data_IF_432288279673
#
_entry.id   IF_432288279673
#
_cell.length_a   1.000
_cell.length_b   1.000
_cell.length_c   1.000
_cell.angle_alpha   90.00
_cell.angle_beta   90.00
_cell.angle_gamma   90.00
#
_symmetry.space_group_name_H-M   'P 1'
#
loop_
_entity.id
_entity.type
_entity.pdbx_description
1 polymer ?
#
# COMPACT_ATOMS: atom_id res chain seq x y z
N UNK A 1 46.83 66.15 -13.08
CA UNK A 1 45.75 64.62 -13.38
C UNK A 1 45.81 64.04 -11.63
N UNK A 2 44.63 64.52 -11.09
CA UNK A 2 44.28 63.82 -9.28
C UNK A 2 43.72 62.85 -9.32
N UNK A 3 44.56 61.54 -8.82
CA UNK A 3 44.08 60.60 -8.17
C UNK A 3 42.94 60.76 -7.54
N UNK A 4 41.78 60.18 -7.52
CA UNK A 4 41.19 59.96 -6.31
C UNK A 4 40.97 58.73 -5.50
N UNK A 5 41.17 58.50 -4.64
CA UNK A 5 41.47 57.34 -3.64
C UNK A 5 39.53 57.21 -3.06
N UNK A 6 39.30 55.97 -3.52
CA UNK A 6 38.01 55.37 -2.82
C UNK A 6 38.29 54.73 -1.54
N UNK A 7 38.07 55.33 -0.15
CA UNK A 7 37.54 54.84 0.80
C UNK A 7 36.31 53.78 0.72
N UNK A 8 36.31 52.87 1.37
CA UNK A 8 35.49 51.54 1.96
C UNK A 8 35.26 51.84 3.22
N UNK A 9 33.64 52.12 3.18
CA UNK A 9 33.64 52.01 4.48
C UNK A 9 32.68 50.77 4.75
N UNK A 10 33.71 50.19 5.62
CA UNK A 10 32.90 48.68 6.08
C UNK A 10 31.53 48.94 7.03
N UNK A 11 30.15 48.90 6.81
CA UNK A 11 29.02 49.09 7.80
C UNK A 11 28.92 47.76 8.79
N UNK A 12 29.24 48.25 9.83
CA UNK A 12 29.01 47.27 11.05
C UNK A 12 27.41 47.13 10.92
N UNK A 13 26.78 46.24 10.54
CA UNK A 13 25.66 45.79 10.45
C UNK A 13 25.13 45.18 12.17
N UNK A 14 24.66 45.99 12.98
CA UNK A 14 24.32 45.70 14.12
C UNK A 14 23.72 44.47 14.16
N UNK A 15 23.93 43.25 14.58
CA UNK A 15 23.53 42.23 15.28
C UNK A 15 22.32 42.45 15.84
N UNK A 16 21.25 42.72 15.52
CA UNK A 16 19.65 42.71 16.18
C UNK A 16 18.91 41.57 16.44
N UNK A 17 19.44 41.15 18.18
CA UNK A 17 18.39 40.55 19.21
C UNK A 17 17.66 39.88 18.36
N UNK A 18 17.82 38.84 17.70
CA UNK A 18 17.19 37.50 17.17
C UNK A 18 16.71 36.60 18.02
N UNK A 19 17.27 35.99 19.32
CA UNK A 19 17.49 35.45 20.21
C UNK A 19 16.05 35.23 20.88
N UNK A 20 15.48 36.43 21.35
CA UNK A 20 14.08 36.34 22.39
C UNK A 20 12.85 35.64 21.80
N UNK A 21 12.87 35.85 20.31
CA UNK A 21 11.65 35.39 19.52
C UNK A 21 11.57 33.82 19.18
N UNK A 22 12.97 33.36 18.78
CA UNK A 22 13.43 31.59 18.42
C UNK A 22 13.20 31.10 20.07
N UNK A 23 13.24 31.62 21.09
CA UNK A 23 13.00 31.07 22.45
C UNK A 23 11.91 31.10 22.63
N UNK A 24 10.88 31.74 22.24
CA UNK A 24 9.32 31.84 22.54
C UNK A 24 8.64 31.11 21.73
N UNK A 25 9.06 30.72 20.31
CA UNK A 25 8.45 29.62 19.11
C UNK A 25 9.03 28.48 19.77
N UNK A 26 9.99 28.09 20.28
CA UNK A 26 10.46 26.70 20.76
C UNK A 26 9.38 26.53 22.35
N UNK A 27 9.12 27.30 23.37
CA UNK A 27 8.51 27.84 24.51
C UNK A 27 6.89 27.09 24.06
N UNK A 28 6.37 27.70 22.89
CA UNK A 28 5.19 27.45 22.59
C UNK A 28 4.97 25.87 21.92
N UNK A 29 5.83 25.34 21.09
CA UNK A 29 6.30 24.08 20.69
C UNK A 29 6.65 23.03 22.15
N UNK A 30 7.17 23.03 22.87
CA UNK A 30 7.16 22.24 24.51
C UNK A 30 5.70 22.66 24.59
N UNK A 31 5.08 23.56 25.04
CA UNK A 31 3.48 23.70 25.56
C UNK A 31 2.46 22.59 24.91
N UNK A 32 2.68 23.10 23.53
CA UNK A 32 1.36 22.41 22.84
C UNK A 32 1.96 20.55 22.70
N UNK A 33 2.92 20.42 22.97
CA UNK A 33 3.71 18.71 22.95
C UNK A 33 3.09 18.28 23.78
N UNK A 34 3.16 19.45 24.97
CA UNK A 34 2.47 18.48 26.81
C UNK A 34 1.39 18.67 26.77
N UNK A 35 0.55 19.51 26.29
CA UNK A 35 -1.29 19.90 26.51
C UNK A 35 -2.44 19.47 25.46
N UNK A 36 -1.85 18.92 24.47
CA UNK A 36 -2.54 18.01 22.80
C UNK A 36 -2.50 16.65 23.43
N UNK A 37 -1.19 15.87 24.29
CA UNK A 37 -1.62 14.67 24.79
C UNK A 37 -1.38 14.63 25.87
N UNK A 38 -2.75 14.48 25.89
CA UNK A 38 -3.43 13.13 27.24
C UNK A 38 -3.05 12.11 27.22
N UNK A 39 -2.45 11.76 29.09
CA UNK A 39 -1.90 10.45 29.37
C UNK A 39 -0.43 9.63 28.99
N UNK A 40 0.88 9.92 29.32
CA UNK A 40 1.83 9.24 28.81
C UNK A 40 1.93 7.84 29.84
N UNK A 41 1.73 7.17 28.53
CA UNK A 41 0.66 5.65 28.59
C UNK A 41 2.38 5.50 27.98
N UNK A 42 3.05 4.49 28.55
CA UNK A 42 4.22 4.36 28.20
C UNK A 42 4.19 3.59 27.01
N UNK A 43 4.68 4.01 26.03
CA UNK A 43 5.33 3.80 24.32
C UNK A 43 6.47 3.21 24.77
N UNK A 44 6.42 1.68 25.03
CA UNK A 44 7.24 0.74 24.96
C UNK A 44 7.85 1.00 23.52
N UNK A 45 8.68 0.98 22.79
CA UNK A 45 9.27 0.80 21.46
C UNK A 45 8.35 -0.48 20.46
N UNK A 46 7.44 0.10 19.81
CA UNK A 46 6.33 -0.32 18.87
C UNK A 46 7.62 -0.90 17.82
N UNK A 47 8.19 -2.31 17.73
CA UNK A 47 8.84 -2.78 17.04
C UNK A 47 7.85 -2.39 15.47
N UNK A 48 7.96 -1.85 14.55
CA UNK A 48 7.37 -1.65 13.21
C UNK A 48 7.95 -2.97 12.69
N UNK A 49 7.36 -4.02 13.23
CA UNK A 49 7.18 -5.13 12.14
C UNK A 49 6.35 -4.75 10.59
N UNK A 50 7.06 -4.61 9.53
CA UNK A 50 6.56 -4.61 8.29
C UNK A 50 5.44 -5.57 7.95
N UNK A 51 4.10 -5.53 8.34
CA UNK A 51 3.03 -5.87 8.24
C UNK A 51 2.14 -4.57 7.42
N UNK A 52 2.11 -5.05 6.21
CA UNK A 52 0.96 -4.74 5.95
C UNK A 52 -0.12 -4.73 6.14
N UNK A 53 -0.95 -3.60 6.65
CA UNK A 53 -2.26 -4.33 6.87
C UNK A 53 -3.17 -3.52 5.40
N UNK A 54 -3.62 -4.67 4.81
CA UNK A 54 -4.42 -5.24 4.36
C UNK A 54 -5.95 -5.00 4.91
N UNK A 55 -7.10 -3.90 4.51
CA UNK A 55 -8.07 -3.96 5.38
C UNK A 55 -9.14 -4.85 4.77
N UNK A 56 -9.29 -5.87 5.29
CA UNK A 56 -10.82 -6.90 4.87
C UNK A 56 -11.64 -7.20 6.65
N UNK A 57 -12.58 -6.96 6.47
CA UNK A 57 -13.40 -7.38 8.24
C UNK A 57 -14.61 -8.44 7.88
N UNK A 58 -14.19 -9.05 8.62
CA UNK A 58 -15.35 -10.45 9.24
C UNK A 58 -15.71 -10.74 8.51
N UNK A 59 -16.28 -12.16 8.61
CA UNK A 59 -16.31 -13.45 9.48
C UNK A 59 -17.14 -14.17 9.26
N UNK A 60 -16.10 -15.76 9.95
CA UNK A 60 -17.18 -16.83 10.09
C UNK A 60 -16.94 -17.82 8.96
N UNK A 61 -16.19 -19.04 9.37
CA UNK A 61 -15.48 -20.36 8.70
C UNK A 61 -16.39 -21.24 8.77
N UNK A 62 -16.42 -22.33 7.24
CA UNK A 62 -16.12 -23.63 7.45
C UNK A 62 -16.06 -24.05 5.55
N UNK A 63 -15.16 -24.97 5.89
CA UNK A 63 -14.21 -25.17 4.58
C UNK A 63 -15.23 -25.93 3.25
N UNK A 64 -14.65 -25.81 2.17
CA UNK A 64 -14.26 -26.64 1.41
C UNK A 64 -14.10 -26.48 -0.23
N UNK A 65 -12.96 -27.04 -0.79
CA UNK A 65 -13.06 -27.40 -2.40
C UNK A 65 -13.74 -26.68 -2.85
N UNK A 66 -12.90 -26.13 -4.48
CA UNK A 66 -13.17 -25.87 -5.73
C UNK A 66 -12.36 -25.02 -6.86
N UNK A 67 -11.76 -25.79 -7.77
CA UNK A 67 -11.23 -24.73 -8.59
C UNK A 67 -11.59 -24.18 -9.30
N UNK A 68 -11.29 -23.15 -10.01
CA UNK A 68 -11.73 -22.05 -10.90
C UNK A 68 -10.52 -22.43 -12.62
N UNK A 69 -11.44 -22.79 -13.22
CA UNK A 69 -11.36 -22.53 -14.40
C UNK A 69 -11.08 -21.45 -15.35
N UNK A 70 -10.27 -21.93 -16.20
CA UNK A 70 -9.87 -20.95 -17.16
C UNK A 70 -10.71 -20.26 -18.32
N UNK A 71 -10.36 -19.44 -18.79
CA UNK A 71 -11.17 -18.76 -20.00
C UNK A 71 -11.39 -19.66 -21.35
N UNK A 72 -11.76 -19.97 -21.86
CA UNK A 72 -11.84 -21.14 -23.20
C UNK A 72 -12.78 -20.39 -24.26
N UNK A 73 -11.54 -19.89 -25.34
CA UNK A 73 -11.60 -19.13 -26.50
C UNK A 73 -12.42 -20.04 -27.47
N UNK A 74 -13.50 -19.59 -27.74
CA UNK A 74 -14.91 -19.99 -29.21
C UNK A 74 -13.88 -20.59 -30.34
N UNK A 75 -13.88 -21.79 -30.57
CA UNK A 75 -13.44 -22.15 -31.84
C UNK A 75 -14.96 -22.93 -32.22
N UNK A 76 -15.91 -22.83 -33.30
CA UNK A 76 -17.01 -23.18 -34.01
C UNK A 76 -16.95 -24.25 -34.54
N UNK A 77 -17.38 -25.62 -34.13
CA UNK A 77 -17.53 -26.05 -35.53
C UNK A 77 -18.97 -26.83 -35.29
N UNK A 78 -19.58 -26.53 -36.55
CA UNK A 78 -21.03 -27.43 -36.83
C UNK A 78 -20.66 -28.63 -36.90
N UNK A 79 -21.26 -29.41 -36.00
CA UNK A 79 -21.56 -31.13 -36.32
C UNK A 79 -22.82 -31.38 -35.74
N UNK A 80 -23.75 -31.87 -36.96
CA UNK A 80 -24.93 -32.11 -36.58
C UNK A 80 -25.16 -33.65 -36.24
N UNK A 81 -25.62 -33.69 -34.71
CA UNK A 81 -26.02 -34.95 -34.05
C UNK A 81 -27.10 -34.87 -32.80
N UNK A 82 -28.00 -34.01 -33.00
CA UNK A 82 -29.01 -34.16 -32.13
C UNK A 82 -29.81 -35.50 -31.54
N UNK A 83 -29.74 -36.66 -32.29
CA UNK A 83 -30.55 -38.02 -32.16
C UNK A 83 -30.50 -38.02 -30.87
N UNK A 84 -29.31 -38.71 -30.22
CA UNK A 84 -27.90 -39.15 -29.42
C UNK A 84 -28.39 -39.33 -27.72
N UNK A 85 -28.16 -37.61 -27.84
CA UNK A 85 -28.66 -37.05 -26.53
C UNK A 85 -29.94 -36.85 -25.88
N UNK A 86 -30.63 -36.87 -26.45
CA UNK A 86 -32.60 -36.56 -26.18
C UNK A 86 -32.55 -38.25 -25.87
N UNK A 87 -32.41 -39.13 -26.69
CA UNK A 87 -32.50 -40.71 -26.27
C UNK A 87 -32.50 -40.72 -24.82
N UNK A 88 -30.52 -40.56 -24.50
CA UNK A 88 -30.41 -41.47 -23.51
C UNK A 88 -30.97 -40.22 -22.20
N UNK A 89 -31.05 -38.98 -22.34
CA UNK A 89 -32.02 -38.36 -20.96
C UNK A 89 -33.51 -39.08 -20.73
N UNK A 90 -34.30 -39.08 -22.01
CA UNK A 90 -35.50 -40.10 -21.61
C UNK A 90 -35.45 -41.42 -20.80
N UNK A 91 -34.65 -41.85 -21.59
CA UNK A 91 -33.60 -43.41 -20.85
C UNK A 91 -34.06 -43.32 -19.45
N UNK A 92 -32.61 -42.07 -18.60
CA UNK A 92 -32.57 -41.11 -17.41
C UNK A 92 -34.11 -41.00 -16.79
N UNK A 93 -34.60 -40.74 -17.62
CA UNK A 93 -36.56 -40.25 -16.80
C UNK A 93 -37.06 -41.80 -16.81
N UNK A 94 -36.83 -42.47 -17.54
CA UNK A 94 -38.04 -43.80 -17.41
C UNK A 94 -37.06 -45.08 -16.48
N UNK A 95 -35.96 -44.48 -16.18
CA UNK A 95 -34.95 -45.33 -15.00
C UNK A 95 -35.90 -44.58 -13.92
N UNK A 96 -35.42 -43.31 -13.57
CA UNK A 96 -35.62 -42.32 -12.33
C UNK A 96 -37.59 -42.86 -12.06
N UNK A 97 -38.00 -43.04 -13.16
CA UNK A 97 -39.88 -43.70 -12.95
C UNK A 97 -39.61 -44.81 -12.23
N UNK A 98 -38.94 -45.70 -12.55
CA UNK A 98 -38.84 -46.82 -12.06
C UNK A 98 -38.15 -47.51 -10.79
N UNK A 99 -37.33 -46.50 -10.16
CA UNK A 99 -36.69 -46.75 -8.70
C UNK A 99 -37.77 -46.09 -7.65
N UNK A 100 -37.65 -47.04 -6.81
CA UNK A 100 -37.90 -46.54 -5.31
C UNK A 100 -38.01 -45.28 -5.04
N UNK A 101 -38.36 -44.36 -4.18
CA UNK A 101 -38.27 -42.97 -3.61
C UNK A 101 -37.17 -42.55 -2.58
N UNK A 102 -36.58 -43.53 -1.99
CA UNK A 102 -35.84 -43.55 -1.25
C UNK A 102 -34.55 -44.13 -1.99
N UNK A 103 -34.41 -44.05 -3.35
CA UNK A 103 -32.85 -44.41 -4.09
C UNK A 103 -33.06 -42.70 -4.74
N UNK A 104 -34.43 -42.19 -5.18
CA UNK A 104 -34.65 -41.36 -5.79
C UNK A 104 -33.75 -40.26 -5.13
N UNK A 105 -34.14 -40.18 -3.85
CA UNK A 105 -33.79 -39.28 -2.81
C UNK A 105 -31.87 -39.36 -2.45
N UNK A 106 -31.54 -40.95 -2.52
CA UNK A 106 -30.20 -40.94 -2.27
C UNK A 106 -29.45 -40.27 -3.29
N UNK A 107 -29.84 -40.70 -4.82
CA UNK A 107 -29.54 -39.93 -6.01
C UNK A 107 -29.01 -38.56 -5.93
N UNK A 108 -30.31 -38.05 -5.72
CA UNK A 108 -30.48 -36.53 -5.49
C UNK A 108 -29.64 -35.87 -4.72
N UNK A 109 -28.87 -36.79 -3.40
CA UNK A 109 -27.97 -36.54 -2.07
C UNK A 109 -26.99 -36.53 -2.47
N UNK A 110 -26.73 -37.46 -3.88
CA UNK A 110 -25.16 -37.76 -4.51
C UNK A 110 -25.28 -36.68 -5.61
N UNK A 111 -26.02 -36.78 -6.37
CA UNK A 111 -25.54 -35.64 -7.67
C UNK A 111 -25.90 -34.36 -7.04
N UNK A 112 -26.81 -33.97 -6.30
CA UNK A 112 -26.81 -32.74 -5.84
C UNK A 112 -28.46 -32.43 -6.38
N UNK A 113 -28.93 -31.12 -5.75
CA UNK A 113 -30.96 -31.06 -6.30
C UNK A 113 -30.57 -30.12 -7.60
N UNK A 114 -29.93 -29.52 -7.96
CA UNK A 114 -29.34 -28.87 -9.37
C UNK A 114 -29.58 -29.30 -10.34
N UNK A 115 -28.20 -30.17 -10.08
CA UNK A 115 -28.31 -31.01 -11.43
C UNK A 115 -29.16 -32.05 -11.44
N UNK A 116 -29.64 -32.75 -10.60
CA UNK A 116 -31.09 -33.42 -10.99
C UNK A 116 -32.30 -33.05 -10.98
N UNK A 117 -32.07 -31.84 -11.01
CA UNK A 117 -34.00 -31.08 -11.30
C UNK A 117 -33.48 -30.86 -12.87
N UNK A 118 -32.26 -30.73 -13.55
CA UNK A 118 -32.09 -30.18 -14.89
C UNK A 118 -32.25 -31.48 -15.41
N UNK A 119 -32.05 -32.73 -15.07
CA UNK A 119 -31.91 -33.64 -16.01
C UNK A 119 -33.35 -34.04 -15.65
N UNK A 120 -33.91 -34.57 -14.46
CA UNK A 120 -34.98 -35.32 -13.96
C UNK A 120 -36.35 -34.16 -14.92
N UNK A 121 -36.05 -33.28 -14.76
CA UNK A 121 -37.62 -32.36 -15.12
C UNK A 121 -37.07 -31.16 -16.19
N UNK A 122 -36.34 -30.81 -16.68
CA UNK A 122 -35.41 -29.94 -18.01
C UNK A 122 -35.95 -28.64 -17.60
N UNK A 123 -35.53 -28.03 -16.38
CA UNK A 123 -36.29 -27.07 -16.06
C UNK A 123 -34.68 -26.24 -16.09
N UNK A 124 -34.31 -25.60 -17.19
CA UNK A 124 -33.30 -24.59 -17.44
C UNK A 124 -34.00 -23.68 -16.69
N UNK A 125 -33.36 -22.67 -15.82
CA UNK A 125 -33.56 -21.64 -15.21
C UNK A 125 -33.17 -20.30 -16.15
N UNK A 126 -34.35 -20.38 -17.41
CA UNK A 126 -34.16 -19.10 -18.04
C UNK A 126 -35.73 -18.85 -18.21
N UNK A 127 -36.49 -18.19 -17.29
CA UNK A 127 -37.51 -17.40 -17.56
C UNK A 127 -37.38 -17.09 -18.86
N UNK A 128 -37.81 -17.09 -20.01
CA UNK A 128 -37.53 -16.44 -21.14
C UNK A 128 -38.77 -15.40 -21.03
N UNK A 129 -38.24 -14.20 -20.49
CA UNK A 129 -39.20 -13.03 -20.65
C UNK A 129 -39.57 -12.80 -22.35
N UNK A 130 -41.03 -13.74 -22.37
CA UNK A 130 -41.40 -13.90 -24.11
C UNK A 130 -42.23 -12.40 -24.08
N UNK A 131 -40.98 -11.60 -25.26
CA UNK A 131 -41.66 -10.33 -25.83
C UNK A 131 -42.45 -10.66 -26.48
N UNK A 132 -43.76 -10.92 -26.13
CA UNK A 132 -44.66 -11.33 -26.77
C UNK A 132 -45.41 -10.63 -27.82
N UNK A 133 -44.68 -10.35 -28.87
CA UNK A 133 -44.88 -9.57 -29.94
C UNK A 133 -46.72 -9.55 -30.63
N UNK A 134 -47.15 -8.39 -30.80
CA UNK A 134 -48.64 -8.11 -31.43
C UNK A 134 -48.44 -9.60 -32.60
N UNK A 135 -49.17 -10.45 -32.87
CA UNK A 135 -49.88 -10.73 -34.37
C UNK A 135 -49.44 -10.41 -34.88
N UNK A 136 -50.55 -8.58 -34.83
CA UNK A 136 -50.98 -7.97 -36.25
C UNK A 136 -50.43 -5.85 -35.27
N UNK A 137 -49.89 -5.61 -35.99
CA UNK A 137 -49.52 -4.09 -35.90
C UNK A 137 -51.07 -3.34 -35.53
N UNK A 138 -52.06 -3.76 -35.88
CA UNK A 138 -53.23 -3.03 -36.00
C UNK A 138 -54.05 -3.29 -34.66
N UNK A 139 -53.62 -4.55 -33.94
CA UNK A 139 -54.29 -5.52 -32.76
C UNK A 139 -53.86 -5.18 -31.43
N UNK A 140 -54.40 -4.62 -30.68
CA UNK A 140 -54.05 -4.21 -28.83
C UNK A 140 -53.76 -5.29 -28.47
N UNK A 141 -52.69 -5.41 -27.50
CA UNK A 141 -52.04 -6.37 -26.66
C UNK A 141 -52.42 -6.23 -25.14
N UNK A 142 -53.46 -7.31 -24.27
CA UNK A 142 -53.76 -7.37 -23.39
C UNK A 142 -52.69 -7.58 -22.08
N UNK A 143 -52.75 -6.83 -21.58
CA UNK A 143 -51.08 -6.42 -20.17
C UNK A 143 -51.70 -6.44 -19.06
N UNK A 144 -51.34 -6.95 -17.98
CA UNK A 144 -52.16 -6.99 -17.03
C UNK A 144 -51.81 -5.91 -16.04
N UNK A 145 -53.14 -5.25 -15.48
CA UNK A 145 -53.21 -3.88 -14.64
C UNK A 145 -51.98 -3.66 -13.77
N UNK A 146 -51.22 -4.72 -13.03
CA UNK A 146 -50.04 -5.10 -12.17
C UNK A 146 -48.79 -4.47 -12.93
N UNK A 147 -48.74 -4.40 -14.12
CA UNK A 147 -47.56 -4.12 -14.72
C UNK A 147 -47.55 -2.52 -14.94
N UNK A 148 -46.71 -1.74 -14.07
CA UNK A 148 -46.95 -0.42 -13.60
C UNK A 148 -45.56 0.62 -15.40
N UNK A 149 -46.39 1.68 -15.54
CA UNK A 149 -46.13 1.90 -16.92
C UNK A 149 -44.41 2.82 -16.78
N UNK A 150 -43.85 2.33 -18.11
CA UNK A 150 -42.48 2.71 -18.23
C UNK A 150 -42.02 3.86 -18.01
N UNK A 151 -41.38 4.32 -17.26
CA UNK A 151 -41.06 6.11 -17.01
C UNK A 151 -40.64 6.59 -18.16
N UNK A 152 -40.97 7.78 -18.81
CA UNK A 152 -40.64 8.38 -20.17
C UNK A 152 -39.10 8.35 -20.07
N UNK A 153 -38.31 8.76 -19.23
CA UNK A 153 -37.06 9.59 -19.44
C UNK A 153 -36.56 8.51 -18.16
N UNK A 154 -34.91 8.03 -18.61
CA UNK A 154 -34.69 7.37 -17.45
C UNK A 154 -33.41 8.78 -16.84
N UNK A 155 -33.89 8.71 -15.38
CA UNK A 155 -32.95 9.82 -15.01
C UNK A 155 -31.92 9.32 -14.59
N UNK A 156 -30.69 9.44 -15.21
CA UNK A 156 -29.34 8.84 -15.47
C UNK A 156 -29.20 10.40 -14.54
N UNK A 157 -28.63 9.68 -13.09
CA UNK A 157 -27.65 10.46 -12.44
C UNK A 157 -26.00 11.28 -12.79
N UNK A 158 -26.69 12.53 -13.05
CA UNK A 158 -25.30 13.31 -13.52
C UNK A 158 -24.16 13.29 -12.26
N UNK A 159 -22.90 12.67 -13.18
CA UNK A 159 -21.52 13.11 -11.76
C UNK A 159 -21.59 14.20 -11.70
N UNK A 160 -21.63 14.65 -10.44
CA UNK A 160 -21.40 16.61 -10.08
C UNK A 160 -20.13 16.73 -10.07
N UNK A 161 -19.54 17.83 -11.30
CA UNK A 161 -18.12 17.89 -10.85
C UNK A 161 -17.94 19.11 -9.54
N UNK A 162 -17.05 18.65 -8.65
CA UNK A 162 -16.69 19.19 -7.45
C UNK A 162 -15.31 20.11 -7.89
N UNK A 163 -15.48 20.77 -7.43
CA UNK A 163 -14.10 22.13 -7.93
C UNK A 163 -13.64 21.67 -6.18
N UNK A 164 -12.63 20.90 -6.65
CA UNK A 164 -11.25 20.85 -5.65
C UNK A 164 -9.62 21.28 -5.65
N UNK A 165 -9.48 21.11 -4.41
CA UNK A 165 -7.96 22.12 -4.36
C UNK A 165 -7.13 20.92 -4.39
N UNK A 166 -6.13 21.14 -5.66
CA UNK A 166 -5.01 20.06 -6.21
C UNK A 166 -4.19 19.80 -5.07
N UNK A 167 -4.14 20.56 -4.37
CA UNK A 167 -3.27 20.46 -3.15
C UNK A 167 -3.40 19.33 -2.25
N UNK A 168 -5.02 19.15 -2.19
CA UNK A 168 -5.16 18.40 -1.05
C UNK A 168 -6.17 17.22 -1.72
N UNK A 169 -6.56 17.29 -3.08
CA UNK A 169 -7.65 16.18 -3.73
C UNK A 169 -6.16 14.96 -3.82
N UNK A 170 -6.93 13.94 -3.55
CA UNK A 170 -6.72 12.35 -3.40
C UNK A 170 -6.52 12.29 -5.22
N UNK A 171 -6.72 12.62 -5.71
CA UNK A 171 -6.55 12.57 -7.43
C UNK A 171 -5.15 13.08 -7.91
N UNK A 172 -4.86 14.00 -6.80
CA UNK A 172 -3.29 15.38 -7.16
C UNK A 172 -1.78 14.38 -7.40
N UNK A 173 -1.98 13.04 -7.28
CA UNK A 173 -0.97 12.36 -7.49
C UNK A 173 -0.04 11.90 -5.50
N UNK A 174 0.86 11.29 -6.38
CA UNK A 174 1.66 10.71 -5.11
C UNK A 174 2.94 11.05 -4.49
N UNK A 175 2.68 11.07 -3.42
CA UNK A 175 4.06 11.85 -2.63
C UNK A 175 5.35 11.38 -3.17
N UNK A 176 6.11 11.93 -3.64
CA UNK A 176 7.54 11.53 -4.04
C UNK A 176 8.51 12.31 -2.69
N UNK A 177 9.30 11.35 -2.21
CA UNK A 177 9.90 11.80 -1.12
C UNK A 177 11.24 12.37 -1.62
N UNK A 178 11.86 11.82 -2.95
CA UNK A 178 13.35 12.50 -3.41
C UNK A 178 12.84 14.46 -4.09
N UNK A 179 11.84 14.51 -4.80
CA UNK A 179 11.36 15.99 -5.12
C UNK A 179 10.83 16.36 -3.54
N UNK A 180 10.72 16.23 -2.60
CA UNK A 180 10.03 16.79 -1.69
C UNK A 180 11.62 17.21 -0.62
N UNK A 181 12.43 16.36 -0.82
CA UNK A 181 13.64 16.33 -0.59
C UNK A 181 14.58 17.34 -0.84
N UNK A 182 14.49 17.45 -2.27
CA UNK A 182 15.13 19.04 -3.30
C UNK A 182 14.44 19.93 -2.72
N UNK A 183 13.08 20.19 -2.86
CA UNK A 183 12.15 21.52 -2.43
C UNK A 183 12.53 21.90 -1.15
N UNK A 184 11.99 21.14 -0.44
CA UNK A 184 12.01 21.65 1.20
C UNK A 184 13.18 21.44 2.11
N UNK A 185 14.36 21.50 1.27
CA UNK A 185 15.95 21.58 2.01
C UNK A 185 15.75 22.12 3.19
N UNK A 186 15.47 23.47 3.04
CA UNK A 186 15.60 24.23 3.95
C UNK A 186 14.55 23.77 5.43
N UNK A 187 13.85 23.04 5.22
CA UNK A 187 13.07 22.31 6.42
C UNK A 187 14.35 21.62 7.65
N UNK A 188 15.31 20.72 7.06
CA UNK A 188 16.85 20.42 7.41
C UNK A 188 17.41 21.58 8.33
N UNK A 189 17.54 22.48 7.66
CA UNK A 189 18.34 23.71 8.56
C UNK A 189 17.40 24.66 9.71
N UNK A 190 15.92 24.10 9.30
CA UNK A 190 15.39 24.86 10.35
C UNK A 190 15.45 24.03 11.40
N UNK A 191 14.86 22.72 11.51
CA UNK A 191 14.94 21.38 12.40
C UNK A 191 16.63 21.65 13.05
N UNK A 192 18.09 21.76 12.37
CA UNK A 192 19.11 22.20 13.00
C UNK A 192 19.52 23.07 13.91
N UNK A 193 18.63 24.48 13.40
CA UNK A 193 18.51 25.49 14.42
C UNK A 193 17.38 25.51 15.60
N UNK A 194 16.57 24.44 15.48
CA UNK A 194 15.42 24.46 16.48
C UNK A 194 16.26 23.76 17.43
N UNK A 195 17.41 22.61 17.04
CA UNK A 195 17.86 21.53 17.88
C UNK A 195 19.09 22.68 18.66
N UNK A 196 19.70 23.61 18.04
CA UNK A 196 21.06 24.49 19.01
C UNK A 196 19.80 25.13 19.87
N UNK A 197 19.01 25.11 19.09
CA UNK A 197 17.74 26.63 20.72
C UNK A 197 17.86 25.64 21.91
N UNK A 198 17.03 24.69 21.43
CA UNK A 198 16.86 23.14 22.12
C UNK A 198 17.82 23.03 23.60
N UNK A 199 19.47 23.27 22.80
CA UNK A 199 20.51 22.67 23.51
C UNK A 199 21.30 23.68 24.44
N UNK A 200 20.39 25.33 23.88
CA UNK A 200 20.99 26.48 24.48
C UNK A 200 20.00 26.44 25.57
N UNK A 201 18.77 26.17 25.60
CA UNK A 201 17.81 26.48 26.56
C UNK A 201 18.10 25.73 27.77
N UNK A 202 18.49 24.45 27.27
CA UNK A 202 18.97 22.63 28.18
C UNK A 202 19.65 23.43 29.05
N UNK A 203 20.85 24.15 28.47
CA UNK A 203 22.29 24.81 29.42
C UNK A 203 21.36 26.29 30.56
N UNK A 204 21.03 26.96 29.91
CA UNK A 204 20.38 27.91 30.79
C UNK A 204 19.65 27.25 31.83
N UNK A 205 18.93 26.08 31.71
CA UNK A 205 18.06 25.68 32.73
C UNK A 205 18.73 25.60 33.69
N UNK A 206 18.07 25.21 35.31
CA UNK A 206 18.26 24.58 36.00
C UNK A 206 17.98 23.40 36.38
N UNK A 207 18.45 22.25 37.11
CA UNK A 207 18.38 20.82 36.61
C UNK A 207 17.33 20.55 37.73
N UNK A 208 16.32 21.01 38.31
CA UNK A 208 14.99 20.62 38.98
C UNK A 208 13.55 21.70 38.17
N UNK A 209 13.59 21.58 37.20
CA UNK A 209 12.50 21.69 36.57
C UNK A 209 12.05 20.99 35.72
N UNK A 210 10.21 20.59 35.61
CA UNK A 210 9.60 19.56 34.64
C UNK A 210 9.70 20.50 33.50
N UNK A 211 10.29 21.96 32.76
CA UNK A 211 10.77 22.37 32.09
C UNK A 211 11.83 21.87 31.11
N UNK A 212 12.50 21.23 32.15
CA UNK A 212 14.02 20.97 31.77
C UNK A 212 14.00 19.59 31.05
N UNK A 213 12.76 18.35 32.00
CA UNK A 213 12.63 17.30 31.31
C UNK A 213 12.14 16.78 30.29
N UNK A 214 11.00 18.02 29.77
CA UNK A 214 9.80 18.72 28.78
C UNK A 214 11.72 18.67 27.35
N UNK A 215 12.12 19.87 27.68
CA UNK A 215 13.51 19.90 26.58
C UNK A 215 14.74 18.86 26.59
N UNK A 216 14.72 17.87 27.39
CA UNK A 216 15.09 16.57 27.10
C UNK A 216 14.75 15.67 26.74
N UNK A 217 13.23 15.65 26.80
CA UNK A 217 12.21 14.70 25.58
C UNK A 217 12.26 15.34 24.53
N UNK A 218 11.87 16.81 24.22
CA UNK A 218 11.80 17.20 22.94
C UNK A 218 13.13 17.23 22.12
N UNK A 219 14.74 17.29 22.77
CA UNK A 219 15.56 16.95 22.33
C UNK A 219 16.12 15.68 21.32
N UNK A 220 15.48 14.65 22.33
CA UNK A 220 15.80 13.28 22.42
C UNK A 220 14.73 12.80 20.91
N UNK A 221 13.46 13.27 20.97
CA UNK A 221 12.56 12.96 19.98
C UNK A 221 12.98 13.42 18.61
N UNK A 222 13.53 14.70 18.74
CA UNK A 222 13.99 16.07 17.17
C UNK A 222 15.35 14.84 16.78
N UNK A 223 16.52 14.04 17.56
CA UNK A 223 16.71 13.50 17.46
C UNK A 223 17.05 11.67 16.66
N UNK A 224 16.23 10.85 17.38
CA UNK A 224 15.49 9.80 16.79
C UNK A 224 14.88 10.33 15.51
N UNK A 225 14.03 11.65 15.49
CA UNK A 225 13.60 11.45 14.10
C UNK A 225 14.50 12.12 12.80
N UNK A 226 15.67 12.46 13.18
CA UNK A 226 16.94 12.79 12.25
C UNK A 226 17.26 11.21 11.71
N UNK A 227 17.85 10.40 12.94
CA UNK A 227 18.41 9.70 12.85
C UNK A 227 17.32 8.37 11.75
N UNK A 228 16.60 8.35 12.18
CA UNK A 228 15.27 7.75 11.51
C UNK A 228 15.31 7.91 9.76
N UNK A 229 15.38 9.65 9.79
CA UNK A 229 15.27 10.15 8.35
C UNK A 229 17.00 9.27 7.53
N UNK A 230 17.70 10.14 8.36
CA UNK A 230 19.48 9.32 7.89
C UNK A 230 19.37 7.80 7.82
N UNK A 231 18.63 7.23 8.11
CA UNK A 231 18.80 5.74 7.88
C UNK A 231 17.69 5.45 6.51
N UNK A 232 16.67 6.01 6.24
CA UNK A 232 15.79 6.03 5.39
C UNK A 232 16.74 6.60 4.23
N UNK A 233 17.61 7.60 4.21
CA UNK A 233 18.26 8.13 3.05
C UNK A 233 19.47 7.71 2.54
N UNK A 234 19.97 6.57 3.47
CA UNK A 234 21.17 6.16 3.39
C UNK A 234 20.46 4.87 2.63
N UNK A 235 19.21 4.01 3.03
CA UNK A 235 18.84 2.76 2.51
C UNK A 235 18.32 3.20 0.90
N UNK A 236 18.00 4.18 0.41
CA UNK A 236 17.77 5.01 -0.42
C UNK A 236 18.66 4.55 -1.41
N UNK A 237 19.73 5.67 -0.90
CA UNK A 237 21.10 5.83 -1.50
C UNK A 237 21.72 4.54 -2.02
N UNK A 238 21.67 2.97 -1.43
CA UNK A 238 21.95 1.88 -1.49
C UNK A 238 21.66 1.14 -2.44
N UNK A 239 19.80 1.92 -2.50
CA UNK A 239 18.85 1.46 -3.68
C UNK A 239 18.89 1.71 -5.19
N UNK A 240 19.23 2.81 -4.75
CA UNK A 240 19.84 3.83 -6.20
C UNK A 240 21.10 3.57 -6.82
N UNK A 241 22.13 3.41 -5.91
CA UNK A 241 23.43 2.92 -5.90
C UNK A 241 23.13 1.22 -7.17
N UNK A 242 22.86 0.42 -6.46
CA UNK A 242 22.23 -0.65 -6.78
C UNK A 242 21.72 -0.39 -8.32
N UNK A 243 20.44 0.10 -8.62
CA UNK A 243 19.86 0.16 -9.75
C UNK A 243 20.95 0.81 -11.04
N UNK A 244 21.67 1.63 -10.74
CA UNK A 244 22.60 2.42 -11.21
C UNK A 244 23.63 1.56 -11.92
N UNK A 245 24.36 0.91 -11.24
CA UNK A 245 24.90 -0.30 -10.99
C UNK A 245 24.62 -1.56 -12.04
N UNK A 246 23.51 -1.56 -11.88
CA UNK A 246 22.85 -2.40 -12.90
C UNK A 246 22.38 -1.92 -14.05
N UNK A 247 21.78 -0.88 -13.90
CA UNK A 247 22.38 -0.17 -15.52
C UNK A 247 23.20 -0.02 -16.64
N UNK A 248 24.40 -0.21 -16.04
CA UNK A 248 25.70 0.30 -16.27
C UNK A 248 26.08 -0.71 -17.26
N UNK A 249 25.71 -2.04 -16.20
CA UNK A 249 26.09 -3.26 -16.72
C UNK A 249 25.38 -3.89 -18.12
N UNK A 250 23.80 -3.45 -17.89
CA UNK A 250 23.41 -3.48 -19.03
C UNK A 250 23.06 -2.75 -20.36
N UNK A 251 23.91 -1.75 -19.83
CA UNK A 251 24.85 -0.87 -20.96
C UNK A 251 25.73 -1.54 -21.64
N UNK A 252 26.51 -2.07 -20.96
CA UNK A 252 27.93 -3.17 -22.10
C UNK A 252 27.06 -4.30 -22.58
N UNK A 253 26.16 -4.75 -22.27
CA UNK A 253 25.42 -6.06 -23.32
C UNK A 253 25.51 -7.06 -22.01
N UNK A 254 25.50 -6.55 -20.63
CA UNK A 254 25.74 -7.97 -19.47
C UNK A 254 24.53 -8.69 -19.22
N UNK A 255 24.30 -9.59 -18.52
CA UNK A 255 23.47 -10.25 -18.28
C UNK A 255 22.70 -9.61 -16.85
N UNK A 256 21.28 -8.86 -16.75
CA UNK A 256 20.91 -8.66 -15.66
C UNK A 256 20.92 -9.50 -14.61
N UNK A 257 21.38 -8.78 -13.03
CA UNK A 257 21.91 -10.13 -12.02
C UNK A 257 20.94 -9.75 -11.01
N UNK A 258 19.62 -10.68 -10.95
CA UNK A 258 18.89 -10.61 -9.74
C UNK A 258 19.04 -10.88 -8.37
N UNK A 259 19.30 -10.01 -7.25
CA UNK A 259 19.50 -10.72 -6.11
C UNK A 259 18.45 -11.48 -5.52
N UNK A 260 18.21 -12.68 -4.82
CA UNK A 260 17.24 -13.33 -4.28
C UNK A 260 16.30 -12.39 -2.87
N UNK A 261 15.23 -12.24 -3.09
CA UNK A 261 14.25 -11.93 -2.07
C UNK A 261 14.81 -11.69 -0.94
N UNK A 262 15.42 -12.90 -0.04
CA UNK A 262 16.62 -13.12 1.27
C UNK A 262 17.53 -12.19 1.37
N UNK A 263 18.69 -12.32 0.20
CA UNK A 263 19.65 -10.97 0.02
C UNK A 263 19.50 -9.54 -0.18
N UNK A 264 18.50 -9.40 -0.74
CA UNK A 264 17.95 -8.06 -0.91
C UNK A 264 17.66 -7.12 0.09
N UNK A 265 17.07 -7.65 0.64
CA UNK A 265 16.71 -7.68 2.33
C UNK A 265 18.17 -7.57 3.43
N UNK A 266 19.11 -8.32 3.35
CA UNK A 266 20.33 -7.98 4.00
C UNK A 266 21.22 -6.93 3.51
N UNK A 267 21.17 -6.59 1.80
CA UNK A 267 22.06 -5.96 1.34
C UNK A 267 21.57 -4.00 1.44
N UNK A 268 20.34 -4.11 2.09
CA UNK A 268 19.75 -2.74 2.76
C UNK A 268 20.07 -2.38 3.66
N UNK A 269 20.46 -3.29 4.84
CA UNK A 269 20.91 -3.30 5.95
C UNK A 269 22.17 -2.23 6.23
N UNK A 270 22.73 -1.53 6.76
CA UNK A 270 23.92 -1.07 6.73
C UNK A 270 24.80 -2.06 7.81
N UNK A 271 26.15 -2.72 7.30
CA UNK A 271 26.95 -3.67 7.93
C UNK A 271 26.82 -3.12 9.41
N UNK A 272 26.26 -4.47 10.50
CA UNK A 272 26.43 -4.37 11.94
C UNK A 272 28.03 -3.89 11.93
N UNK A 273 28.62 -3.20 13.09
CA UNK A 273 29.99 -2.88 13.39
C UNK A 273 30.42 -4.18 13.94
N UNK A 274 29.64 -5.68 14.52
CA UNK A 274 30.11 -6.82 14.56
C UNK A 274 30.51 -7.60 13.10
N UNK A 275 30.19 -7.38 12.31
CA UNK A 275 30.43 -8.70 10.98
C UNK A 275 31.96 -7.90 10.57
N UNK A 276 32.60 -6.94 11.01
CA UNK A 276 33.50 -6.24 10.77
C UNK A 276 34.73 -6.95 11.30
N UNK A 277 34.70 -7.11 12.80
CA UNK A 277 35.46 -7.79 13.90
C UNK A 277 35.78 -8.74 13.23
N UNK A 278 35.12 -10.62 12.60
CA UNK A 278 34.72 -11.02 11.98
C UNK A 278 36.21 -11.68 11.07
N UNK A 279 36.25 -10.52 10.33
CA UNK A 279 37.13 -11.08 9.62
C UNK A 279 38.56 -10.36 9.55
N UNK A 280 39.38 -9.62 10.27
CA UNK A 280 40.34 -9.53 11.21
C UNK A 280 40.93 -10.79 11.79
N UNK A 281 40.40 -11.32 12.43
CA UNK A 281 40.68 -12.89 13.31
C UNK A 281 41.47 -13.55 12.70
N UNK A 282 41.00 -14.40 11.47
CA UNK A 282 41.28 -15.29 10.36
C UNK A 282 42.74 -14.66 9.72
N UNK A 283 42.83 -13.73 9.63
CA UNK A 283 44.54 -13.39 8.81
C UNK A 283 45.22 -13.52 9.77
N UNK A 284 45.39 -13.35 11.26
CA UNK A 284 46.32 -13.42 11.88
C UNK A 284 47.00 -14.84 12.12
N UNK A 285 45.86 -15.64 12.11
CA UNK A 285 46.33 -16.84 12.54
C UNK A 285 47.16 -17.65 11.28
N UNK A 286 47.08 -17.63 10.35
CA UNK A 286 47.45 -18.27 9.55
C UNK A 286 49.17 -17.84 9.12
N UNK A 287 49.73 -16.43 9.78
CA UNK A 287 51.22 -15.95 9.28
C UNK A 287 51.85 -16.87 10.79
N UNK A 288 51.60 -17.64 11.53
CA UNK A 288 52.21 -17.86 12.85
C UNK A 288 52.41 -19.88 12.87
N UNK A 289 52.43 -20.22 11.86
CA UNK A 289 52.62 -21.48 11.60
C UNK A 289 53.23 -21.77 10.22
N UNK A 290 54.00 -21.22 10.19
CA UNK A 290 54.83 -21.30 8.67
C UNK A 290 56.78 -20.86 9.04
N UNK A 291 57.23 -20.73 10.34
CA UNK A 291 58.56 -20.15 10.65
C UNK A 291 59.05 -21.21 11.74
N UNK A 292 58.46 -22.37 11.73
CA UNK A 292 59.43 -23.68 12.40
C UNK A 292 59.05 -24.75 11.35
N UNK A 293 59.71 -25.23 10.94
CA UNK A 293 60.08 -26.63 10.14
C UNK A 293 61.60 -26.10 9.29
#
# INVERSE_FOLDING_TARGET
MTKKQRQNAEGKKKVVSSGVEEDDVVEKKVYLLTNLGGEAEDLQPREHGNEAQNQSGGGAEDESGGSKEEESEGTSEEDTDDGIELQSKEHIRKELRNMSFEDIMKLQQQVGTKVFNEVAYNRKKCQEVSNKKRLNKNRPMEMSAKKPPSFLRQVIPVKKSTRRDPRFDSLSGEYKPEIFEMTYKFINDLKHREKEIIKRQLKKTKNTSQRKERLQFLLRRLETQEQARQSQEQQRERELQFKNRQRERASRGERPFFLKKCKSKSSTRPPDPQDAVSCHSHILCFYTSFVTS
#
